data_IF_196324206102
#
_entry.id   IF_196324206102
#
_cell.length_a   1.000
_cell.length_b   1.000
_cell.length_c   1.000
_cell.angle_alpha   90.00
_cell.angle_beta   90.00
_cell.angle_gamma   90.00
#
_symmetry.space_group_name_H-M   'P 1'
#
loop_
_entity.id
_entity.type
_entity.pdbx_description
1 polymer ?
#
# COMPACT_ATOMS: atom_id res chain seq x y z
N UNK A 1 5.45 11.67 19.72
CA UNK A 1 6.77 11.22 20.25
C UNK A 1 7.88 11.74 19.35
N UNK A 2 9.10 11.69 19.81
CA UNK A 2 10.27 12.17 19.01
C UNK A 2 10.33 11.41 17.68
N UNK A 3 9.85 10.17 17.72
CA UNK A 3 9.84 9.31 16.54
C UNK A 3 8.58 9.55 15.72
N UNK A 4 7.42 9.28 16.33
CA UNK A 4 6.13 9.46 15.65
C UNK A 4 5.69 8.16 15.00
N UNK A 5 4.38 8.01 14.83
CA UNK A 5 3.83 6.81 14.21
C UNK A 5 3.81 6.95 12.69
N UNK A 6 2.99 7.87 12.20
CA UNK A 6 2.87 8.11 10.78
C UNK A 6 4.24 8.26 10.14
N UNK A 7 5.15 8.89 10.87
CA UNK A 7 6.50 9.09 10.36
C UNK A 7 7.17 7.74 10.12
N UNK A 8 6.95 6.81 11.05
CA UNK A 8 7.52 5.47 10.94
C UNK A 8 6.99 4.78 9.69
N UNK A 9 5.69 4.83 9.51
CA UNK A 9 5.06 4.21 8.35
C UNK A 9 5.46 4.93 7.08
N UNK A 10 5.49 6.26 7.15
CA UNK A 10 5.84 7.06 5.99
C UNK A 10 7.26 6.74 5.56
N UNK A 11 8.16 6.74 6.53
CA UNK A 11 9.56 6.44 6.28
C UNK A 11 9.69 5.07 5.61
N UNK A 12 9.00 4.16 6.22
CA UNK A 12 8.94 2.77 5.82
C UNK A 12 8.29 2.62 4.44
N UNK A 13 7.05 3.04 4.32
CA UNK A 13 6.33 2.95 3.04
C UNK A 13 7.15 3.57 1.90
N UNK A 14 7.72 4.74 2.19
CA UNK A 14 8.54 5.46 1.21
C UNK A 14 9.73 4.62 0.80
N UNK A 15 10.38 4.05 1.80
CA UNK A 15 11.56 3.21 1.57
C UNK A 15 11.29 2.18 0.47
N UNK A 16 10.03 1.79 0.30
CA UNK A 16 9.65 0.82 -0.71
C UNK A 16 9.28 1.53 -2.02
N UNK A 17 9.05 2.83 -1.94
CA UNK A 17 8.69 3.62 -3.13
C UNK A 17 9.91 3.89 -4.01
N UNK A 18 11.10 3.72 -3.44
CA UNK A 18 12.33 3.93 -4.19
C UNK A 18 12.46 2.87 -5.27
N UNK A 19 12.04 1.67 -4.92
CA UNK A 19 12.09 0.53 -5.83
C UNK A 19 11.18 0.76 -7.02
N UNK A 20 10.03 1.36 -6.75
CA UNK A 20 9.04 1.65 -7.77
C UNK A 20 9.12 3.09 -8.22
N UNK A 21 8.54 3.39 -9.39
CA UNK A 21 8.56 4.75 -9.93
C UNK A 21 7.15 5.25 -10.19
N UNK A 22 7.05 6.49 -10.64
CA UNK A 22 5.75 7.09 -10.93
C UNK A 22 4.96 7.17 -9.61
N UNK A 23 5.63 6.79 -8.53
CA UNK A 23 5.02 6.80 -7.20
C UNK A 23 5.87 7.65 -6.26
N UNK A 24 5.22 8.59 -5.58
CA UNK A 24 5.90 9.48 -4.63
C UNK A 24 5.05 9.63 -3.37
N UNK A 25 5.48 8.99 -2.29
CA UNK A 25 4.73 9.03 -1.04
C UNK A 25 5.12 10.23 -0.17
N UNK A 26 4.54 11.38 -0.51
CA UNK A 26 4.76 12.63 0.23
C UNK A 26 3.53 12.94 1.07
N UNK A 27 2.55 12.05 0.97
CA UNK A 27 1.32 12.18 1.72
C UNK A 27 0.62 10.83 1.71
N UNK A 28 -0.47 10.71 2.46
CA UNK A 28 -1.20 9.45 2.52
C UNK A 28 -2.49 9.56 1.71
N UNK A 29 -2.85 10.78 1.34
CA UNK A 29 -4.07 11.03 0.59
C UNK A 29 -3.82 11.37 -0.87
N UNK A 30 -3.28 12.56 -1.11
CA UNK A 30 -3.00 13.02 -2.47
C UNK A 30 -2.01 12.11 -3.20
N UNK A 31 -0.95 11.72 -2.51
CA UNK A 31 0.05 10.87 -3.12
C UNK A 31 -0.51 9.48 -3.39
N UNK A 32 -1.77 9.27 -3.05
CA UNK A 32 -2.43 7.98 -3.23
C UNK A 32 -3.55 8.05 -4.27
N UNK A 33 -3.82 9.26 -4.76
CA UNK A 33 -4.90 9.43 -5.74
C UNK A 33 -4.70 8.55 -6.97
N UNK A 34 -3.48 8.07 -7.17
CA UNK A 34 -3.19 7.23 -8.33
C UNK A 34 -3.58 5.77 -8.07
N UNK A 35 -3.66 5.39 -6.81
CA UNK A 35 -3.98 4.01 -6.47
C UNK A 35 -2.77 3.13 -6.74
N UNK A 36 -1.81 3.72 -7.44
CA UNK A 36 -0.58 3.04 -7.79
C UNK A 36 0.22 2.72 -6.53
N UNK A 37 -0.09 3.44 -5.45
CA UNK A 37 0.62 3.22 -4.19
C UNK A 37 0.24 1.89 -3.53
N UNK A 38 -1.07 1.62 -3.44
CA UNK A 38 -1.53 0.38 -2.81
C UNK A 38 -0.94 -0.84 -3.53
N UNK A 39 -0.91 -0.80 -4.85
CA UNK A 39 -0.38 -1.92 -5.61
C UNK A 39 1.14 -2.02 -5.46
N UNK A 40 1.81 -0.87 -5.56
CA UNK A 40 3.27 -0.80 -5.47
C UNK A 40 3.79 -1.25 -4.11
N UNK A 41 3.13 -0.82 -3.04
CA UNK A 41 3.55 -1.17 -1.69
C UNK A 41 3.48 -2.68 -1.48
N UNK A 42 2.40 -3.29 -1.95
CA UNK A 42 2.22 -4.74 -1.82
C UNK A 42 3.23 -5.52 -2.68
N UNK A 43 3.43 -5.06 -3.90
CA UNK A 43 4.35 -5.73 -4.84
C UNK A 43 5.75 -5.85 -4.24
N UNK A 44 5.99 -5.11 -3.16
CA UNK A 44 7.29 -5.12 -2.49
C UNK A 44 7.52 -6.43 -1.75
N UNK A 45 6.47 -6.93 -1.11
CA UNK A 45 6.58 -8.15 -0.31
C UNK A 45 6.07 -9.38 -1.06
N UNK A 46 5.36 -9.14 -2.15
CA UNK A 46 4.78 -10.24 -2.94
C UNK A 46 5.17 -10.13 -4.42
N UNK A 47 6.18 -10.85 -4.90
CA UNK A 47 6.60 -10.78 -6.33
C UNK A 47 5.63 -11.52 -7.24
N UNK A 48 5.10 -12.64 -6.75
CA UNK A 48 4.17 -13.43 -7.53
C UNK A 48 2.88 -12.64 -7.71
N UNK A 49 2.75 -11.61 -6.87
CA UNK A 49 1.58 -10.73 -6.88
C UNK A 49 1.13 -10.40 -8.29
N UNK A 50 1.88 -9.49 -8.90
CA UNK A 50 1.59 -9.05 -10.25
C UNK A 50 2.75 -8.22 -10.78
N UNK A 51 2.81 -8.05 -12.09
CA UNK A 51 3.85 -7.25 -12.70
C UNK A 51 3.49 -5.77 -12.58
N UNK A 52 4.05 -5.10 -11.57
CA UNK A 52 3.77 -3.69 -11.34
C UNK A 52 4.22 -2.85 -12.53
N UNK A 53 5.18 -3.36 -13.26
CA UNK A 53 5.69 -2.64 -14.42
C UNK A 53 4.75 -2.77 -15.59
N UNK A 54 3.80 -3.69 -15.50
CA UNK A 54 2.84 -3.93 -16.56
C UNK A 54 1.57 -3.14 -16.31
N UNK A 55 1.43 -2.56 -15.12
CA UNK A 55 0.26 -1.79 -14.78
C UNK A 55 0.44 -0.33 -15.13
N UNK A 56 -0.69 0.36 -15.38
CA UNK A 56 -0.67 1.77 -15.74
C UNK A 56 -1.68 2.56 -14.88
N UNK A 57 -1.59 3.87 -14.85
CA UNK A 57 -2.52 4.71 -14.06
C UNK A 57 -3.86 4.82 -14.77
N UNK A 58 -3.93 4.19 -15.93
CA UNK A 58 -5.15 4.19 -16.73
C UNK A 58 -6.22 3.30 -16.09
N UNK A 59 -5.78 2.12 -15.65
CA UNK A 59 -6.66 1.13 -15.05
C UNK A 59 -6.63 1.20 -13.52
N UNK A 60 -7.06 2.32 -12.96
CA UNK A 60 -7.05 2.49 -11.51
C UNK A 60 -8.02 1.53 -10.82
N UNK A 61 -9.20 1.35 -11.38
CA UNK A 61 -10.19 0.47 -10.76
C UNK A 61 -9.60 -0.90 -10.47
N UNK A 62 -8.94 -1.44 -11.48
CA UNK A 62 -8.32 -2.75 -11.35
C UNK A 62 -7.16 -2.71 -10.35
N UNK A 63 -6.44 -1.60 -10.32
CA UNK A 63 -5.30 -1.44 -9.42
C UNK A 63 -5.76 -1.55 -7.97
N UNK A 64 -6.88 -0.93 -7.67
CA UNK A 64 -7.40 -1.00 -6.31
C UNK A 64 -7.87 -2.42 -6.01
N UNK A 65 -8.73 -2.95 -6.86
CA UNK A 65 -9.24 -4.31 -6.65
C UNK A 65 -8.06 -5.28 -6.59
N UNK A 66 -7.12 -5.08 -7.49
CA UNK A 66 -5.93 -5.93 -7.55
C UNK A 66 -5.12 -5.84 -6.27
N UNK A 67 -4.85 -4.62 -5.83
CA UNK A 67 -4.06 -4.44 -4.63
C UNK A 67 -4.75 -5.12 -3.46
N UNK A 68 -6.06 -5.01 -3.42
CA UNK A 68 -6.83 -5.62 -2.36
C UNK A 68 -7.03 -7.11 -2.59
N UNK A 69 -7.47 -7.47 -3.80
CA UNK A 69 -7.69 -8.88 -4.12
C UNK A 69 -6.39 -9.68 -4.00
N UNK A 70 -5.27 -9.02 -4.27
CA UNK A 70 -3.98 -9.69 -4.16
C UNK A 70 -3.59 -9.84 -2.69
N UNK A 71 -3.65 -8.74 -1.95
CA UNK A 71 -3.29 -8.76 -0.54
C UNK A 71 -4.22 -9.69 0.25
N UNK A 72 -5.48 -9.78 -0.20
CA UNK A 72 -6.43 -10.65 0.49
C UNK A 72 -6.09 -12.11 0.28
N UNK A 73 -5.91 -12.52 -0.96
CA UNK A 73 -5.58 -13.91 -1.23
C UNK A 73 -4.25 -14.30 -0.59
N UNK A 74 -3.28 -13.39 -0.63
CA UNK A 74 -1.96 -13.65 -0.09
C UNK A 74 -1.87 -13.37 1.42
N UNK A 75 -2.53 -12.31 1.90
CA UNK A 75 -2.44 -11.96 3.33
C UNK A 75 -3.81 -11.87 4.00
N UNK A 76 -4.88 -12.12 3.27
CA UNK A 76 -6.21 -12.06 3.87
C UNK A 76 -6.35 -10.76 4.66
N UNK A 77 -5.76 -9.69 4.12
CA UNK A 77 -5.78 -8.37 4.74
C UNK A 77 -7.18 -7.97 5.23
N UNK A 78 -7.30 -6.68 5.57
CA UNK A 78 -8.57 -6.14 6.06
C UNK A 78 -9.41 -5.64 4.88
N UNK A 79 -10.65 -5.24 5.16
CA UNK A 79 -11.56 -4.74 4.12
C UNK A 79 -12.06 -3.36 4.50
N UNK A 80 -11.17 -2.53 5.03
CA UNK A 80 -11.53 -1.18 5.45
C UNK A 80 -11.81 -0.26 4.26
N UNK A 81 -11.17 -0.53 3.11
CA UNK A 81 -11.34 0.31 1.91
C UNK A 81 -12.07 -0.43 0.79
N UNK A 82 -12.91 0.32 0.07
CA UNK A 82 -13.67 -0.23 -1.06
C UNK A 82 -13.20 0.41 -2.37
N UNK A 83 -12.93 -0.41 -3.36
CA UNK A 83 -12.46 0.04 -4.65
C UNK A 83 -13.32 1.17 -5.19
N UNK A 84 -14.63 0.92 -5.26
CA UNK A 84 -15.56 1.91 -5.79
C UNK A 84 -15.42 3.25 -5.07
N UNK A 85 -15.34 3.20 -3.75
CA UNK A 85 -15.22 4.42 -2.97
C UNK A 85 -13.94 5.15 -3.32
N UNK A 86 -12.85 4.38 -3.42
CA UNK A 86 -11.57 4.96 -3.78
C UNK A 86 -11.65 5.62 -5.15
N UNK A 87 -12.28 4.92 -6.06
CA UNK A 87 -12.45 5.40 -7.42
C UNK A 87 -13.28 6.67 -7.45
N UNK A 88 -14.39 6.67 -6.70
CA UNK A 88 -15.28 7.82 -6.66
C UNK A 88 -14.65 8.98 -5.90
N UNK A 89 -14.13 8.70 -4.72
CA UNK A 89 -13.52 9.73 -3.90
C UNK A 89 -12.30 10.32 -4.60
N UNK A 90 -11.41 9.44 -5.02
CA UNK A 90 -10.17 9.87 -5.66
C UNK A 90 -9.43 10.75 -4.67
N UNK A 91 -9.69 10.45 -3.39
CA UNK A 91 -9.08 11.16 -2.26
C UNK A 91 -9.24 10.32 -0.99
N UNK A 92 -8.28 9.51 -0.63
CA UNK A 92 -8.37 8.67 0.60
C UNK A 92 -8.19 9.51 1.86
N UNK A 93 -8.22 8.85 3.01
CA UNK A 93 -8.03 9.54 4.29
C UNK A 93 -6.80 9.01 5.01
N UNK A 94 -5.96 9.94 5.47
CA UNK A 94 -4.72 9.58 6.15
C UNK A 94 -4.98 8.54 7.21
N UNK A 95 -6.14 8.60 7.83
CA UNK A 95 -6.50 7.65 8.87
C UNK A 95 -6.85 6.30 8.24
N UNK A 96 -7.46 6.35 7.05
CA UNK A 96 -7.86 5.13 6.37
C UNK A 96 -6.64 4.34 5.93
N UNK A 97 -5.75 5.01 5.20
CA UNK A 97 -4.54 4.38 4.71
C UNK A 97 -3.71 3.93 5.89
N UNK A 98 -3.60 4.80 6.87
CA UNK A 98 -2.84 4.49 8.07
C UNK A 98 -3.43 3.29 8.77
N UNK A 99 -4.74 3.33 9.00
CA UNK A 99 -5.42 2.24 9.67
C UNK A 99 -5.24 0.96 8.87
N UNK A 100 -5.38 1.05 7.55
CA UNK A 100 -5.22 -0.11 6.69
C UNK A 100 -3.81 -0.66 6.82
N UNK A 101 -2.84 0.23 6.68
CA UNK A 101 -1.43 -0.14 6.77
C UNK A 101 -1.16 -0.73 8.15
N UNK A 102 -1.81 -0.15 9.15
CA UNK A 102 -1.66 -0.61 10.53
C UNK A 102 -1.93 -2.09 10.63
N UNK A 103 -3.13 -2.50 10.22
CA UNK A 103 -3.50 -3.90 10.28
C UNK A 103 -2.53 -4.73 9.44
N UNK A 104 -2.27 -4.24 8.24
CA UNK A 104 -1.38 -4.94 7.32
C UNK A 104 0.01 -5.07 7.92
N UNK A 105 0.49 -3.98 8.51
CA UNK A 105 1.80 -3.98 9.12
C UNK A 105 1.93 -5.12 10.10
N UNK A 106 0.91 -5.22 10.95
CA UNK A 106 0.90 -6.24 11.97
C UNK A 106 0.96 -7.63 11.36
N UNK A 107 0.19 -7.87 10.31
CA UNK A 107 0.21 -9.18 9.67
C UNK A 107 1.63 -9.51 9.21
N UNK A 108 2.33 -8.51 8.67
CA UNK A 108 3.70 -8.70 8.19
C UNK A 108 4.62 -9.09 9.34
N UNK A 109 4.42 -8.46 10.49
CA UNK A 109 5.26 -8.73 11.65
C UNK A 109 5.14 -10.19 12.06
N UNK A 110 3.90 -10.68 12.16
CA UNK A 110 3.69 -12.06 12.53
C UNK A 110 4.30 -12.97 11.45
N UNK A 111 3.90 -12.72 10.22
CA UNK A 111 4.40 -13.50 9.09
C UNK A 111 5.93 -13.50 9.09
N UNK A 112 6.53 -12.44 9.66
CA UNK A 112 7.98 -12.32 9.70
C UNK A 112 8.48 -11.78 8.38
N UNK A 113 7.56 -11.14 7.67
CA UNK A 113 7.85 -10.54 6.37
C UNK A 113 8.70 -9.27 6.54
N UNK A 114 8.30 -8.43 7.49
CA UNK A 114 9.02 -7.18 7.74
C UNK A 114 10.45 -7.43 8.22
N UNK A 115 10.64 -8.52 8.95
CA UNK A 115 11.97 -8.88 9.47
C UNK A 115 12.68 -9.81 8.49
N UNK A 116 12.88 -9.34 7.26
CA UNK A 116 13.54 -10.12 6.22
C UNK A 116 15.06 -10.03 6.32
N UNK A 117 15.54 -8.80 6.43
CA UNK A 117 16.98 -8.56 6.53
C UNK A 117 17.29 -7.44 7.52
N UNK A 118 18.18 -7.72 8.47
CA UNK A 118 18.56 -6.71 9.46
C UNK A 118 19.46 -5.65 8.81
N UNK A 119 19.57 -4.50 9.45
CA UNK A 119 20.40 -3.41 8.92
C UNK A 119 21.81 -3.91 8.66
#
# INVERSE_FOLDING_TARGET
>A
GPLGSKNMLLEWCRAMTRNYEHVDIQNFSSSWSSGMAFCALIHKFFPEAFDYAELDPAKRRHNFTLAFSTAEKLADCAQLLEVDDMVRLAVPDSKCVYTYIQELYRSLVQKGLVKTKKK
#
